data_IF_156652832069
#
_entry.id   IF_156652832069
#
_cell.length_a   1.000
_cell.length_b   1.000
_cell.length_c   1.000
_cell.angle_alpha   90.00
_cell.angle_beta   90.00
_cell.angle_gamma   90.00
#
_symmetry.space_group_name_H-M   'P 1'
#
loop_
_entity.id
_entity.type
_entity.pdbx_description
1 polymer ?
#
# COMPACT_ATOMS: atom_id res chain seq x y z
N UNK A 1 54.20 -29.39 -2.77
CA UNK A 1 54.02 -29.38 -1.19
C UNK A 1 54.15 -27.45 -1.19
N UNK A 2 53.07 -26.68 -0.28
CA UNK A 2 51.68 -27.35 -0.17
C UNK A 2 50.76 -25.70 -0.24
N UNK A 3 49.50 -25.87 -0.27
CA UNK A 3 48.72 -24.76 -0.62
C UNK A 3 48.41 -24.11 1.25
N UNK A 4 48.63 -22.64 2.08
CA UNK A 4 47.80 -22.47 2.85
C UNK A 4 47.26 -20.62 2.36
N UNK A 5 45.95 -20.89 1.83
CA UNK A 5 45.19 -19.53 1.67
C UNK A 5 43.99 -19.52 2.77
N UNK A 6 44.51 -18.75 3.74
CA UNK A 6 43.29 -18.86 5.17
C UNK A 6 42.44 -17.88 3.75
N UNK A 7 40.97 -18.53 3.78
CA UNK A 7 39.73 -17.75 2.99
C UNK A 7 39.31 -17.87 4.88
N UNK A 8 38.95 -16.42 5.38
CA UNK A 8 38.60 -15.86 6.36
C UNK A 8 36.88 -15.02 6.15
N UNK A 9 35.62 -16.84 5.87
CA UNK A 9 34.37 -16.19 5.26
C UNK A 9 33.55 -15.37 6.75
N UNK A 10 33.93 -13.87 7.12
CA UNK A 10 33.13 -13.18 7.36
C UNK A 10 32.08 -13.15 6.67
N UNK A 11 30.89 -13.07 6.51
CA UNK A 11 29.52 -13.55 6.01
C UNK A 11 29.34 -12.08 5.27
N UNK A 12 29.01 -11.81 3.76
CA UNK A 12 28.42 -10.38 3.74
C UNK A 12 26.70 -10.76 3.96
N UNK A 13 26.31 -9.98 4.54
CA UNK A 13 24.92 -9.89 4.53
C UNK A 13 24.13 -9.21 3.42
N UNK A 14 23.26 -9.92 2.71
CA UNK A 14 23.06 -9.57 1.03
C UNK A 14 22.72 -8.16 1.24
N UNK A 15 23.23 -7.39 1.28
CA UNK A 15 22.58 -6.23 0.75
C UNK A 15 22.06 -6.18 -0.88
N UNK A 16 21.00 -6.13 -1.00
CA UNK A 16 20.37 -6.20 -2.34
C UNK A 16 19.94 -4.72 -2.37
N UNK A 17 20.89 -4.53 -2.83
CA UNK A 17 20.43 -3.11 -4.14
C UNK A 17 19.78 -3.17 -4.87
N UNK A 18 18.32 -3.15 -4.80
CA UNK A 18 17.39 -2.99 -5.72
C UNK A 18 17.90 -1.42 -6.78
N UNK A 19 18.11 -1.91 -8.28
CA UNK A 19 17.94 -1.07 -9.25
C UNK A 19 16.93 -0.32 -9.27
N UNK A 20 17.04 0.68 -9.07
CA UNK A 20 15.48 1.46 -9.57
C UNK A 20 15.75 2.13 -10.83
N UNK A 21 15.34 2.12 -11.71
CA UNK A 21 14.91 2.41 -12.95
C UNK A 21 15.01 4.10 -13.02
N UNK A 22 15.54 4.95 -13.42
CA UNK A 22 15.43 5.78 -13.63
C UNK A 22 14.56 6.62 -14.68
N UNK A 23 13.81 6.22 -14.64
CA UNK A 23 13.29 6.82 -15.70
C UNK A 23 12.52 8.44 -15.54
N UNK A 24 13.39 9.11 -16.52
CA UNK A 24 13.33 10.57 -16.45
C UNK A 24 12.11 11.01 -17.62
N UNK A 25 10.67 11.32 -17.06
CA UNK A 25 9.94 12.21 -17.99
C UNK A 25 9.82 13.42 -17.43
N UNK A 26 9.75 14.35 -17.98
CA UNK A 26 9.87 15.64 -17.35
C UNK A 26 8.05 15.74 -16.91
N UNK A 27 7.72 15.91 -15.43
CA UNK A 27 6.28 16.71 -14.72
C UNK A 27 6.76 16.29 -13.39
N UNK A 28 7.62 16.67 -12.42
CA UNK A 28 7.03 16.03 -11.21
C UNK A 28 7.48 14.30 -11.06
N UNK A 29 8.49 14.51 -10.76
CA UNK A 29 8.71 12.62 -10.80
C UNK A 29 8.14 12.26 -9.09
N UNK A 30 7.31 11.13 -9.71
CA UNK A 30 6.66 10.52 -8.65
C UNK A 30 7.26 10.28 -7.34
N UNK A 31 7.25 10.66 -5.99
CA UNK A 31 8.23 10.02 -5.31
C UNK A 31 8.45 8.36 -4.73
N UNK A 32 9.41 8.05 -4.24
CA UNK A 32 10.05 6.76 -4.36
C UNK A 32 10.89 6.45 -3.35
N UNK A 33 10.49 6.94 -2.40
CA UNK A 33 11.22 7.50 -0.86
C UNK A 33 11.80 5.70 -0.36
N UNK A 34 11.11 4.62 -0.72
CA UNK A 34 11.50 3.19 -0.55
C UNK A 34 11.25 2.01 -1.58
N UNK A 35 11.38 1.14 -1.58
CA UNK A 35 11.47 -0.49 -1.87
C UNK A 35 10.63 -1.12 -1.58
N UNK A 36 9.84 -1.57 -2.32
CA UNK A 36 8.67 -2.62 -1.99
C UNK A 36 9.41 -4.30 -2.81
N UNK A 37 8.52 -5.45 -2.20
CA UNK A 37 8.64 -6.42 -3.11
C UNK A 37 8.82 -6.63 -4.51
N UNK A 38 9.44 -7.34 -5.29
CA UNK A 38 9.10 -7.11 -6.81
C UNK A 38 7.11 -7.70 -6.90
N UNK A 39 6.85 -8.35 -6.04
CA UNK A 39 5.67 -8.93 -6.56
C UNK A 39 4.45 -7.53 -6.46
N UNK A 40 4.76 -6.75 -5.35
CA UNK A 40 3.63 -5.59 -5.13
C UNK A 40 4.51 -4.03 -6.43
N UNK A 41 5.60 -4.41 -6.59
CA UNK A 41 5.99 -3.47 -7.44
C UNK A 41 5.24 -3.29 -8.86
N UNK A 42 5.35 -5.02 -9.51
CA UNK A 42 4.94 -5.33 -10.64
C UNK A 42 3.16 -4.87 -10.96
N UNK A 43 3.23 -5.28 -9.45
CA UNK A 43 0.87 -4.90 -9.53
C UNK A 43 0.79 -3.38 -9.58
N UNK A 44 1.69 -2.60 -9.09
CA UNK A 44 1.51 -0.94 -8.42
C UNK A 44 1.83 -0.50 -10.19
N UNK A 45 2.77 -0.92 -11.09
CA UNK A 45 3.49 -0.69 -12.20
C UNK A 45 2.35 -1.24 -13.73
N UNK A 46 1.72 -2.18 -13.18
CA UNK A 46 0.63 -3.28 -14.11
C UNK A 46 -0.74 -2.03 -14.11
N UNK A 47 -0.92 -1.52 -12.90
CA UNK A 47 -2.38 -0.98 -12.73
C UNK A 47 -2.67 0.06 -13.19
N UNK A 48 -1.37 0.83 -13.98
CA UNK A 48 -1.90 2.12 -14.81
C UNK A 48 -2.45 3.26 -14.27
N UNK A 49 -1.79 3.05 -12.65
CA UNK A 49 -2.43 4.55 -11.98
C UNK A 49 -1.17 4.91 -11.44
N UNK A 50 -1.05 6.50 -11.18
CA UNK A 50 -0.20 6.44 -10.69
C UNK A 50 0.00 6.37 -9.20
N UNK A 51 1.53 6.09 -9.17
CA UNK A 51 1.59 6.04 -7.34
C UNK A 51 2.85 6.31 -7.13
N UNK A 52 3.22 6.40 -5.24
CA UNK A 52 3.84 7.40 -4.79
C UNK A 52 4.43 6.19 -4.15
N UNK A 53 5.65 6.11 -3.16
CA UNK A 53 6.21 4.92 -2.22
C UNK A 53 7.07 6.63 -0.84
N UNK A 54 6.27 6.58 -0.30
CA UNK A 54 6.31 8.50 1.15
C UNK A 54 6.61 7.32 2.24
N UNK A 55 7.64 8.06 3.16
CA UNK A 55 7.96 7.67 4.55
C UNK A 55 7.82 8.78 4.92
N UNK A 56 7.30 9.49 5.84
CA UNK A 56 7.03 10.58 6.71
C UNK A 56 7.09 9.95 8.29
N UNK A 57 8.06 10.54 9.16
CA UNK A 57 8.45 10.53 10.29
C UNK A 57 8.74 8.71 10.91
N UNK A 58 8.99 8.24 9.17
CA UNK A 58 9.56 6.69 10.01
C UNK A 58 8.24 5.83 9.61
N UNK A 59 7.08 6.24 9.18
CA UNK A 59 5.95 5.41 8.56
C UNK A 59 6.39 4.99 6.95
N UNK A 60 5.92 4.08 6.29
CA UNK A 60 5.95 4.17 4.96
C UNK A 60 4.46 3.66 4.60
N UNK A 61 4.58 4.52 3.16
CA UNK A 61 2.94 4.82 3.07
C UNK A 61 3.15 4.22 1.35
N UNK A 62 2.53 3.39 0.99
CA UNK A 62 1.91 3.26 -0.76
C UNK A 62 0.70 4.35 -1.04
N UNK A 63 1.08 5.32 -1.69
CA UNK A 63 0.24 6.13 -2.55
C UNK A 63 -0.54 5.99 -3.61
N UNK A 64 -1.70 5.84 -4.14
CA UNK A 64 -2.36 5.49 -5.48
C UNK A 64 -3.27 6.34 -5.31
N UNK A 65 -2.79 7.14 -6.74
CA UNK A 65 -3.88 7.98 -6.83
C UNK A 65 -5.02 7.36 -8.20
N UNK A 66 -5.99 8.58 -7.88
CA UNK A 66 -7.32 8.16 -9.03
C UNK A 66 -7.88 7.38 -9.21
N UNK A 67 -7.90 6.12 -8.09
CA UNK A 67 -8.24 4.50 -7.58
C UNK A 67 -10.01 4.82 -8.32
N UNK A 68 -10.53 4.68 -9.05
CA UNK A 68 -12.02 4.26 -9.37
C UNK A 68 -12.61 3.93 -7.94
N UNK A 69 -13.74 4.21 -7.46
CA UNK A 69 -14.77 3.67 -6.71
C UNK A 69 -15.68 3.79 -7.09
N UNK A 70 -16.61 2.14 -7.02
CA UNK A 70 -17.46 1.91 -7.23
C UNK A 70 -18.85 2.99 -7.21
N UNK A 71 -20.12 2.45 -7.95
CA UNK A 71 -21.22 3.63 -7.49
C UNK A 71 -21.95 3.62 -6.76
N UNK A 72 -22.07 4.45 -6.01
CA UNK A 72 -22.92 4.46 -4.83
C UNK A 72 -22.03 5.34 -3.81
N UNK A 73 -21.08 5.65 -4.00
CA UNK A 73 -20.32 7.34 -3.31
C UNK A 73 -20.40 8.43 -4.29
N UNK A 74 -20.26 8.91 -2.97
CA UNK A 74 -20.49 10.81 -3.74
C UNK A 74 -19.27 10.95 -4.47
N UNK A 75 -18.33 10.08 -4.58
CA UNK A 75 -17.00 10.42 -5.80
C UNK A 75 -17.10 9.41 -6.39
N UNK A 76 -16.55 9.40 -7.97
CA UNK A 76 -16.08 8.02 -8.50
C UNK A 76 -14.72 8.01 -8.47
N UNK A 77 -13.79 8.88 -7.90
CA UNK A 77 -11.95 8.45 -7.88
C UNK A 77 -11.91 9.01 -6.37
N UNK A 78 -10.72 8.47 -6.28
CA UNK A 78 -10.10 8.73 -4.46
C UNK A 78 -8.51 8.32 -5.12
N UNK A 79 -7.50 9.39 -4.31
CA UNK A 79 -6.42 8.94 -3.75
C UNK A 79 -6.45 8.17 -2.70
N UNK A 80 -5.48 7.02 -2.50
CA UNK A 80 -5.73 5.50 -1.87
C UNK A 80 -4.22 5.31 -0.99
N UNK A 81 -4.02 5.74 0.12
CA UNK A 81 -3.24 5.17 0.84
C UNK A 81 -2.85 4.00 1.53
N UNK A 82 -1.60 2.97 1.87
CA UNK A 82 -1.82 1.80 2.45
C UNK A 82 -0.50 2.00 3.21
N UNK A 83 -0.41 1.96 4.67
CA UNK A 83 0.90 1.82 5.72
C UNK A 83 1.83 0.36 5.32
N UNK A 84 2.59 0.46 5.04
CA UNK A 84 3.79 -0.55 5.39
C UNK A 84 4.42 -0.51 6.46
N UNK A 85 3.90 -1.59 7.28
CA UNK A 85 4.49 -2.17 8.28
C UNK A 85 5.47 -2.75 8.38
N UNK A 86 6.58 -2.32 9.40
CA UNK A 86 7.70 -2.83 9.70
C UNK A 86 7.42 -4.87 9.88
N UNK A 87 8.21 -5.32 8.94
CA UNK A 87 8.30 -6.74 8.81
C UNK A 87 7.33 -7.36 7.74
N UNK A 88 6.52 -6.34 6.92
CA UNK A 88 5.97 -6.55 5.38
C UNK A 88 7.00 -7.52 4.47
N UNK A 89 6.78 -8.59 3.93
CA UNK A 89 4.95 -9.01 3.65
C UNK A 89 4.65 -9.83 4.43
N UNK A 90 5.33 -10.72 5.59
CA UNK A 90 4.61 -11.08 6.59
C UNK A 90 4.36 -10.09 7.71
N UNK A 91 4.14 -9.43 7.89
CA UNK A 91 3.33 -8.67 8.46
C UNK A 91 1.78 -7.78 8.14
N UNK A 92 0.75 -8.02 8.52
CA UNK A 92 -0.03 -7.77 7.99
C UNK A 92 -0.92 -5.99 7.19
N UNK A 93 -1.27 -5.71 6.44
CA UNK A 93 -2.15 -4.93 6.03
C UNK A 93 -3.24 -4.96 6.45
N UNK A 94 -3.89 -4.33 7.79
CA UNK A 94 -5.40 -3.82 7.98
C UNK A 94 -6.11 -2.81 7.75
N UNK A 95 -5.10 -1.88 7.59
CA UNK A 95 -5.70 -0.33 6.85
C UNK A 95 -5.62 0.46 5.28
N UNK A 96 -6.51 0.83 5.60
CA UNK A 96 -6.66 1.97 3.94
C UNK A 96 -7.12 3.33 4.38
N UNK A 97 -6.55 4.18 3.91
CA UNK A 97 -6.68 5.68 3.98
C UNK A 97 -7.46 6.02 2.61
N UNK A 98 -8.26 6.93 2.60
CA UNK A 98 -8.60 7.79 1.34
C UNK A 98 -9.23 9.05 1.57
N UNK A 99 -8.72 9.81 0.34
CA UNK A 99 -8.56 11.54 0.15
C UNK A 99 -9.28 11.54 -1.39
N UNK A 100 -10.46 12.22 -1.59
CA UNK A 100 -11.19 12.75 -0.72
C UNK A 100 -12.02 12.02 0.30
N UNK A 101 -12.45 12.45 1.39
CA UNK A 101 -13.32 11.10 2.12
C UNK A 101 -14.62 10.38 1.86
N UNK A 102 -14.63 9.23 1.79
CA UNK A 102 -15.54 8.86 1.08
C UNK A 102 -16.91 9.07 2.08
N UNK A 103 -17.63 9.23 1.21
CA UNK A 103 -19.49 9.59 1.24
C UNK A 103 -20.17 8.65 0.61
N UNK A 104 -20.91 7.96 1.25
CA UNK A 104 -22.08 7.59 0.45
C UNK A 104 -23.15 8.59 -0.33
N UNK A 105 -23.75 7.89 -1.24
CA UNK A 105 -25.20 8.76 -2.01
C UNK A 105 -26.30 8.79 -1.06
N UNK A 106 -26.58 7.56 -0.64
CA UNK A 106 -27.88 7.25 0.47
C UNK A 106 -27.65 8.20 1.71
N UNK A 107 -26.92 9.27 2.16
CA UNK A 107 -26.25 9.77 3.13
C UNK A 107 -25.62 9.14 4.44
N UNK A 108 -25.68 7.77 3.83
CA UNK A 108 -25.88 7.10 5.66
C UNK A 108 -24.41 6.67 5.60
N UNK A 109 -23.71 7.06 7.15
CA UNK A 109 -22.49 6.99 7.32
C UNK A 109 -21.83 5.61 7.14
N UNK A 110 -20.33 5.97 6.84
CA UNK A 110 -19.36 4.95 7.13
C UNK A 110 -18.72 4.35 8.45
N UNK A 111 -19.27 3.17 8.69
CA UNK A 111 -18.30 2.96 10.32
C UNK A 111 -17.20 2.70 10.53
N UNK A 112 -16.37 3.20 11.37
CA UNK A 112 -15.05 2.95 11.45
C UNK A 112 -14.00 3.62 10.85
N UNK A 113 -14.53 4.76 10.49
CA UNK A 113 -13.13 6.01 9.88
C UNK A 113 -12.83 6.80 10.92
N UNK A 114 -11.74 7.48 10.69
CA UNK A 114 -11.56 8.69 11.81
C UNK A 114 -10.10 9.27 10.44
N UNK A 115 -10.09 10.48 11.46
CA UNK A 115 -8.76 11.57 10.48
C UNK A 115 -7.91 11.14 10.60
N UNK A 116 -6.63 11.19 9.99
CA UNK A 116 -5.23 10.74 9.80
C UNK A 116 -4.41 11.10 8.92
N UNK A 117 -3.65 12.85 9.61
CA UNK A 117 -3.00 13.29 9.04
C UNK A 117 -1.89 12.71 8.22
N UNK A 118 -1.54 13.32 7.04
CA UNK A 118 -0.46 12.07 6.30
C UNK A 118 -0.09 13.14 4.98
N UNK A 119 1.28 13.89 5.01
CA UNK A 119 1.76 13.93 3.59
C UNK A 119 1.09 15.66 3.20
N UNK A 120 0.85 16.31 4.63
CA UNK A 120 -0.37 17.84 4.44
C UNK A 120 -1.33 17.75 4.18
N UNK A 121 -2.29 16.56 3.86
CA UNK A 121 -3.54 16.09 3.61
C UNK A 121 -4.05 15.17 4.71
N UNK A 122 -5.78 15.38 4.80
CA UNK A 122 -6.09 14.86 5.80
C UNK A 122 -7.26 13.61 5.37
N UNK A 123 -6.42 12.14 5.86
CA UNK A 123 -7.03 11.28 5.02
C UNK A 123 -8.08 10.81 6.36
N UNK A 124 -9.09 10.29 5.48
CA UNK A 124 -10.43 9.37 6.07
C UNK A 124 -9.37 8.10 5.79
N UNK A 125 -9.24 7.29 7.52
CA UNK A 125 -8.57 6.40 8.02
C UNK A 125 -9.80 5.52 8.09
N UNK A 126 -9.66 4.23 7.19
CA UNK A 126 -10.61 2.79 7.38
C UNK A 126 -10.30 1.75 7.75
N UNK A 127 -10.41 1.58 8.90
CA UNK A 127 -9.96 0.33 9.62
C UNK A 127 -10.81 -0.95 9.49
N UNK A 128 -10.45 -2.15 8.95
CA UNK A 128 -11.11 -3.14 8.82
C UNK A 128 -10.21 -4.33 8.96
N UNK A 129 -10.50 -4.92 10.52
CA UNK A 129 -9.52 -6.31 10.50
C UNK A 129 -9.87 -7.25 9.54
N UNK A 130 -8.85 -8.05 8.96
CA UNK A 130 -9.50 -9.17 8.79
C UNK A 130 -9.45 -10.56 9.56
N UNK A 131 -10.65 -11.18 9.29
CA UNK A 131 -11.28 -12.31 10.51
C UNK A 131 -10.70 -13.69 10.53
N UNK A 132 -11.25 -14.37 11.47
CA UNK A 132 -10.04 -15.56 11.27
C UNK A 132 -10.47 -16.29 10.20
N UNK A 133 -12.05 -16.13 9.43
CA UNK A 133 -12.06 -16.53 7.78
C UNK A 133 -11.21 -16.28 6.69
N UNK A 134 -10.73 -15.39 7.38
CA UNK A 134 -9.67 -14.62 6.24
C UNK A 134 -8.75 -13.79 6.54
N UNK A 135 -7.61 -14.45 7.24
CA UNK A 135 -6.42 -13.88 8.01
C UNK A 135 -5.72 -13.64 6.50
N UNK A 136 -4.70 -12.62 7.41
CA UNK A 136 -3.24 -12.36 6.51
C UNK A 136 -2.46 -13.95 6.52
N UNK A 137 -2.18 -13.67 5.07
CA UNK A 137 -1.36 -15.14 5.00
C UNK A 137 0.06 -14.78 4.63
N UNK A 138 1.32 -14.83 5.24
CA UNK A 138 2.52 -15.05 5.07
C UNK A 138 2.88 -15.39 3.85
N UNK A 139 3.65 -14.54 3.01
CA UNK A 139 4.29 -14.83 1.79
C UNK A 139 3.39 -14.92 0.90
N UNK A 140 2.01 -14.90 0.82
CA UNK A 140 1.07 -15.26 0.07
C UNK A 140 0.09 -13.42 0.02
N UNK A 141 -0.28 -13.16 0.75
CA UNK A 141 -0.71 -11.83 0.87
C UNK A 141 0.05 -10.19 0.53
N UNK A 142 -0.07 -9.88 -0.04
CA UNK A 142 0.39 -8.22 -0.44
C UNK A 142 -0.81 -7.22 -0.76
N UNK A 143 -0.11 -5.99 -1.58
CA UNK A 143 -0.78 -5.22 -1.72
C UNK A 143 -2.13 -5.50 -2.73
N UNK A 144 -1.77 -6.28 -3.75
CA UNK A 144 -2.59 -6.55 -4.70
C UNK A 144 -3.71 -7.21 -3.85
N UNK A 145 -3.25 -7.90 -2.70
CA UNK A 145 -4.55 -8.82 -2.57
C UNK A 145 -5.35 -8.11 -1.65
N UNK A 146 -4.58 -6.99 -0.86
CA UNK A 146 -5.22 -6.43 0.65
C UNK A 146 -6.15 -5.66 -0.84
N UNK A 147 -5.49 -4.58 -1.68
CA UNK A 147 -6.62 -4.34 -2.43
C UNK A 147 -8.04 -4.28 -2.86
N UNK A 148 -7.42 -5.79 -3.32
CA UNK A 148 -9.57 -6.48 -3.90
C UNK A 148 -10.07 -6.41 -2.50
N UNK A 149 -9.22 -7.05 -1.43
CA UNK A 149 -9.73 -7.14 0.08
C UNK A 149 -10.67 -5.87 0.38
N UNK A 150 -10.04 -4.49 -0.10
CA UNK A 150 -10.87 -3.09 -0.09
C UNK A 150 -12.27 -2.78 -0.98
N UNK A 151 -11.32 -3.51 -2.39
CA UNK A 151 -12.89 -3.64 -3.41
C UNK A 151 -14.06 -3.89 -2.46
N UNK A 152 -13.41 -5.22 -1.57
CA UNK A 152 -14.80 -6.08 -1.54
C UNK A 152 -15.78 -5.20 -0.21
N UNK A 153 -14.91 -4.82 0.45
CA UNK A 153 -15.61 -3.50 1.66
C UNK A 153 -16.25 -2.75 1.36
N UNK A 154 -15.73 -1.59 -0.26
CA UNK A 154 -16.59 -0.79 -0.62
C UNK A 154 -17.52 -1.38 -1.20
N UNK A 155 -17.44 -2.54 -1.83
CA UNK A 155 -19.26 -2.87 -2.48
C UNK A 155 -19.83 -3.87 -1.52
N UNK A 156 -19.45 -4.12 -0.26
CA UNK A 156 -19.93 -4.62 0.82
C UNK A 156 -20.65 -3.49 1.95
N UNK A 157 -20.15 -2.64 2.34
CA UNK A 157 -20.23 -0.82 2.47
C UNK A 157 -21.84 -0.62 2.03
N UNK A 158 -21.66 -0.64 0.90
CA UNK A 158 -22.85 -0.51 0.10
C UNK A 158 -24.14 -0.99 0.02
N UNK A 159 -23.53 -2.36 0.57
CA UNK A 159 -25.14 -3.31 0.66
C UNK A 159 -25.86 -3.25 2.03
N UNK A 160 -25.41 -2.76 2.87
CA UNK A 160 -25.49 -2.66 4.03
C UNK A 160 -26.86 -1.62 4.42
N UNK A 161 -27.67 -2.18 4.56
CA UNK A 161 -28.84 -1.44 4.66
C UNK A 161 -29.33 -0.65 6.06
#
# INVERSE_FOLDING_TARGET
MGLDQHVDLRKPGVERFVTLPLDQTEGLASRRQFSLPTDDAAWLENSGLEYELVSEGGVLRVVIYDLPIPPGYQVSKVDVNVRIEPGYPDAQIDMVYFHPRLCRNDGRAIAAICDDPFDGKTWQRWSRHRTPANPWRPGIDNISTHFALVESWLARELNKA
#
